data_IF_689372020284
#
_entry.id   IF_689372020284
#
_cell.length_a   1.000
_cell.length_b   1.000
_cell.length_c   1.000
_cell.angle_alpha   90.00
_cell.angle_beta   90.00
_cell.angle_gamma   90.00
#
_symmetry.space_group_name_H-M   'P 1'
#
loop_
_entity.id
_entity.type
_entity.pdbx_description
1 polymer ?
#
# COMPACT_ATOMS: atom_id res chain seq x y z
N UNK A 1 12.36 -1.50 -6.42
CA UNK A 1 11.79 -1.13 -5.51
C UNK A 1 12.77 -0.24 -4.62
N UNK A 2 12.67 1.03 -4.54
CA UNK A 2 13.28 1.67 -3.24
C UNK A 2 11.87 2.57 -2.46
N UNK A 3 12.40 2.69 -1.25
CA UNK A 3 11.16 3.10 0.15
C UNK A 3 11.93 4.52 0.51
N UNK A 4 11.41 5.82 -0.21
CA UNK A 4 12.27 6.82 1.10
C UNK A 4 10.77 7.56 1.67
N UNK A 5 10.81 7.45 3.09
CA UNK A 5 9.82 8.17 4.04
C UNK A 5 10.13 9.38 4.27
N UNK A 6 10.03 10.90 3.78
CA UNK A 6 10.27 11.89 4.28
C UNK A 6 9.00 12.38 4.97
N UNK A 7 8.89 12.35 6.13
CA UNK A 7 8.41 13.57 6.96
C UNK A 7 8.81 14.62 7.14
N UNK A 8 8.59 15.79 6.19
CA UNK A 8 9.52 16.92 6.53
C UNK A 8 8.77 17.68 7.29
N UNK A 9 7.71 17.76 7.33
CA UNK A 9 7.06 18.58 8.45
C UNK A 9 6.00 18.30 8.73
N UNK A 10 5.39 19.29 10.20
CA UNK A 10 4.02 19.15 10.56
C UNK A 10 2.85 19.58 9.57
N UNK A 11 1.97 18.59 9.40
CA UNK A 11 0.63 18.26 8.75
C UNK A 11 -0.08 19.46 8.41
N UNK A 12 -0.05 20.56 7.91
CA UNK A 12 -1.56 21.54 7.37
C UNK A 12 -2.46 20.80 6.55
N UNK A 13 -3.95 21.17 7.22
CA UNK A 13 -4.76 21.50 6.66
C UNK A 13 -5.11 22.42 5.40
N UNK A 14 -5.36 22.34 4.15
CA UNK A 14 -5.44 23.63 3.82
C UNK A 14 -7.27 23.66 3.46
N UNK A 15 -7.82 24.55 4.12
CA UNK A 15 -9.21 24.43 4.25
C UNK A 15 -9.70 25.47 2.57
N UNK A 16 -10.51 25.18 1.68
CA UNK A 16 -9.88 25.84 0.53
C UNK A 16 -10.83 27.26 1.28
N UNK A 17 -11.65 27.07 2.12
CA UNK A 17 -12.02 28.77 2.62
C UNK A 17 -12.55 28.52 4.20
N UNK A 18 -12.34 28.77 5.42
CA UNK A 18 -11.76 30.10 5.88
C UNK A 18 -10.23 30.44 6.09
N UNK A 19 -9.17 30.85 6.33
CA UNK A 19 -7.78 30.57 6.73
C UNK A 19 -7.88 29.48 7.04
N UNK A 20 -6.21 29.27 7.07
CA UNK A 20 -5.81 27.73 7.10
C UNK A 20 -5.86 27.64 8.79
N UNK A 21 -6.53 26.59 9.07
CA UNK A 21 -6.52 26.70 10.21
C UNK A 21 -5.47 25.08 10.84
N UNK A 22 -4.48 25.70 11.68
CA UNK A 22 -3.55 24.53 12.09
C UNK A 22 -4.49 23.14 13.22
N UNK A 23 -4.46 22.44 12.91
CA UNK A 23 -5.09 21.30 13.54
C UNK A 23 -4.34 20.73 14.70
N UNK A 24 -4.75 20.03 15.87
CA UNK A 24 -3.52 19.54 16.49
C UNK A 24 -2.83 18.37 15.87
N UNK A 25 -1.81 18.58 16.49
CA UNK A 25 -1.01 17.02 15.95
C UNK A 25 -1.17 16.18 16.19
N UNK A 26 -1.47 15.11 14.94
CA UNK A 26 -1.90 13.74 15.26
C UNK A 26 -0.21 13.33 14.66
N UNK A 27 -0.19 11.97 14.94
CA UNK A 27 0.59 10.77 14.93
C UNK A 27 0.26 9.64 13.45
N UNK A 28 1.06 9.66 12.66
CA UNK A 28 0.91 8.64 11.23
C UNK A 28 2.90 7.89 11.82
N UNK A 29 2.57 6.48 11.95
CA UNK A 29 2.91 5.44 12.42
C UNK A 29 3.23 4.61 10.77
N UNK A 30 4.37 4.07 10.19
CA UNK A 30 4.57 2.88 9.09
C UNK A 30 5.37 1.84 10.09
N UNK A 31 4.87 0.90 10.23
CA UNK A 31 5.43 -0.61 10.91
C UNK A 31 5.67 -1.28 9.39
N UNK A 32 6.83 -1.25 9.41
CA UNK A 32 7.26 -2.22 8.13
C UNK A 32 7.95 -3.71 8.49
N UNK A 33 6.93 -4.97 7.92
CA UNK A 33 7.95 -6.13 7.94
C UNK A 33 7.68 -6.62 7.18
N UNK A 34 9.05 -7.46 6.98
CA UNK A 34 9.26 -8.30 5.68
C UNK A 34 9.20 -9.54 5.59
N UNK A 35 8.83 -10.15 4.80
CA UNK A 35 8.30 -11.46 4.65
C UNK A 35 9.16 -12.61 4.01
N UNK A 36 9.87 -13.49 4.09
CA UNK A 36 10.24 -14.63 3.08
C UNK A 36 9.61 -16.16 2.91
N UNK A 37 8.85 -16.19 3.68
CA UNK A 37 8.69 -17.27 4.12
C UNK A 37 6.64 -17.72 3.62
N UNK A 38 6.19 -17.98 3.19
CA UNK A 38 4.45 -18.30 2.85
C UNK A 38 4.06 -18.47 4.50
N UNK A 39 3.32 -17.61 5.32
CA UNK A 39 2.38 -17.98 6.60
C UNK A 39 1.41 -17.16 7.00
N UNK A 40 -0.04 -17.96 7.33
CA UNK A 40 -0.99 -17.64 7.48
C UNK A 40 -1.06 -16.12 8.73
N UNK A 41 -1.49 -15.42 8.78
CA UNK A 41 -1.17 -14.66 10.10
C UNK A 41 -2.67 -13.99 10.42
N UNK A 42 -2.62 -13.52 11.48
CA UNK A 42 -4.53 -12.94 11.91
C UNK A 42 -4.16 -11.18 11.74
N UNK A 43 -4.97 -10.80 10.83
CA UNK A 43 -5.29 -9.45 10.29
C UNK A 43 -6.69 -8.62 11.02
N UNK A 44 -6.69 -8.15 12.09
CA UNK A 44 -8.36 -7.28 12.71
C UNK A 44 -9.26 -8.69 12.77
N UNK A 45 -8.96 -10.08 13.37
CA UNK A 45 -9.17 -11.05 13.22
C UNK A 45 -9.94 -11.71 12.02
N UNK A 46 -9.38 -11.49 11.21
CA UNK A 46 -9.04 -12.36 9.70
C UNK A 46 -8.30 -13.55 9.31
N UNK A 47 -7.94 -14.46 8.49
CA UNK A 47 -7.05 -15.45 8.24
C UNK A 47 -6.46 -14.51 6.72
N UNK A 48 -4.97 -13.83 7.00
CA UNK A 48 -4.36 -13.17 5.46
C UNK A 48 -3.17 -14.83 5.32
N UNK A 49 -2.86 -14.75 4.03
CA UNK A 49 -1.75 -15.36 3.85
C UNK A 49 -1.07 -14.44 3.33
N UNK A 50 0.02 -14.74 3.67
CA UNK A 50 1.50 -13.97 3.08
C UNK A 50 2.36 -14.65 2.58
N UNK A 51 2.75 -14.23 1.53
CA UNK A 51 3.50 -15.00 0.22
C UNK A 51 4.62 -14.78 0.39
N UNK A 52 5.57 -15.38 -0.31
CA UNK A 52 6.82 -15.72 -0.23
C UNK A 52 7.18 -13.81 -1.15
N UNK A 53 8.37 -13.31 -0.47
CA UNK A 53 8.69 -12.19 -0.76
C UNK A 53 7.63 -10.76 -0.66
N UNK A 54 6.64 -10.59 0.42
CA UNK A 54 6.01 -9.79 0.66
C UNK A 54 6.31 -9.06 1.77
N UNK A 55 5.76 -7.64 1.55
CA UNK A 55 5.75 -6.60 2.71
C UNK A 55 4.68 -6.18 3.25
N UNK A 56 4.19 -6.18 4.75
CA UNK A 56 3.78 -5.55 4.90
C UNK A 56 3.41 -4.42 5.88
N UNK A 57 2.85 -3.43 5.72
CA UNK A 57 3.01 -2.06 6.11
C UNK A 57 2.02 -2.12 7.76
N UNK A 58 1.89 -2.13 8.45
CA UNK A 58 1.06 -1.52 9.80
C UNK A 58 0.82 -0.14 9.25
N UNK A 59 -0.37 0.65 8.93
CA UNK A 59 0.07 1.95 8.68
C UNK A 59 -1.34 2.23 10.16
N UNK A 60 -0.44 3.27 10.94
CA UNK A 60 -1.41 3.63 12.39
C UNK A 60 -1.32 4.96 12.43
N UNK A 61 -2.75 5.28 12.54
CA UNK A 61 -2.93 6.95 12.93
C UNK A 61 -3.27 6.97 14.08
N UNK A 62 -3.01 7.68 14.78
CA UNK A 62 -3.09 8.45 16.23
C UNK A 62 -3.67 9.47 16.63
N UNK A 63 -4.51 9.57 17.41
CA UNK A 63 -4.72 11.45 17.66
C UNK A 63 -5.47 12.14 16.96
N UNK A 64 -5.71 11.29 15.22
CA UNK A 64 -5.92 12.06 14.10
C UNK A 64 -7.19 13.69 14.40
N UNK A 65 -6.59 14.66 14.16
CA UNK A 65 -7.03 16.06 14.47
C UNK A 65 -8.58 16.75 13.59
N UNK A 66 -9.67 15.11 13.35
CA UNK A 66 -10.70 15.55 12.57
C UNK A 66 -11.72 16.69 12.84
N UNK A 67 -11.82 17.50 11.76
CA UNK A 67 -12.67 18.88 12.34
C UNK A 67 -13.59 18.75 12.62
N UNK A 68 -14.63 17.30 11.66
CA UNK A 68 -15.99 17.29 11.54
C UNK A 68 -15.84 15.71 11.74
N UNK A 69 -17.38 15.40 12.31
CA UNK A 69 -17.61 13.89 12.39
C UNK A 69 -18.22 13.03 10.89
N UNK A 70 -18.32 14.38 9.83
CA UNK A 70 -18.72 13.63 8.51
C UNK A 70 -17.43 13.40 7.60
N UNK A 71 -15.60 14.27 8.50
CA UNK A 71 -14.90 13.91 7.77
C UNK A 71 -14.30 12.51 7.43
N UNK A 72 -13.59 12.47 6.55
CA UNK A 72 -12.69 11.08 6.43
C UNK A 72 -11.37 11.22 6.23
N UNK A 73 -10.64 10.72 5.73
CA UNK A 73 -9.21 10.35 6.11
C UNK A 73 -8.61 9.19 4.71
N UNK A 74 -7.85 10.10 3.67
CA UNK A 74 -7.08 9.01 2.60
C UNK A 74 -5.79 8.50 2.80
N UNK A 75 -5.69 7.42 2.75
CA UNK A 75 -4.20 6.79 2.64
C UNK A 75 -4.11 6.91 0.95
N UNK A 76 -3.74 8.06 0.20
CA UNK A 76 -3.43 7.57 -1.18
C UNK A 76 -1.77 7.00 -1.79
N UNK A 77 -2.46 5.88 -2.24
CA UNK A 77 -1.29 5.02 -2.81
C UNK A 77 -0.87 5.15 -4.40
N UNK A 78 0.30 5.78 -4.90
CA UNK A 78 0.82 6.34 -6.28
C UNK A 78 1.14 4.96 -6.60
N UNK A 79 1.04 4.24 -7.28
CA UNK A 79 1.51 3.15 -7.99
C UNK A 79 2.11 3.51 -9.43
N UNK A 80 2.97 3.31 -9.97
CA UNK A 80 3.73 3.46 -11.19
C UNK A 80 4.31 1.67 -11.69
N UNK A 81 3.81 1.54 -12.88
CA UNK A 81 5.09 0.63 -13.94
C UNK A 81 5.80 0.84 -14.76
N UNK A 82 6.47 0.44 -15.40
CA UNK A 82 6.73 0.47 -17.23
C UNK A 82 6.02 0.12 -18.16
N UNK A 83 5.05 -0.33 -17.88
CA UNK A 83 3.67 -0.78 -18.58
C UNK A 83 2.38 0.39 -18.13
N UNK A 84 2.41 0.92 -16.98
CA UNK A 84 1.27 1.46 -16.00
C UNK A 84 0.25 0.91 -16.89
N UNK A 85 -0.11 -0.68 -16.81
CA UNK A 85 -1.26 -1.02 -16.30
C UNK A 85 -1.40 -2.26 -15.32
N UNK A 86 -2.84 -2.18 -14.73
CA UNK A 86 -2.97 -2.98 -13.73
C UNK A 86 -4.29 -3.83 -13.59
N UNK A 87 -4.42 -4.55 -13.06
CA UNK A 87 -5.67 -5.36 -13.02
C UNK A 87 -6.22 -5.35 -11.40
N UNK A 88 -7.35 -4.96 -10.95
CA UNK A 88 -7.99 -4.80 -9.80
C UNK A 88 -9.00 -5.76 -9.72
N UNK A 89 -8.75 -6.76 -8.82
CA UNK A 89 -9.80 -7.51 -7.93
C UNK A 89 -10.94 -7.04 -7.68
N UNK A 90 -12.05 -6.86 -8.45
CA UNK A 90 -13.30 -6.54 -8.20
C UNK A 90 -14.22 -7.53 -8.09
N UNK A 91 -15.75 -7.46 -6.98
CA UNK A 91 -16.81 -7.81 -6.60
C UNK A 91 -17.59 -8.84 -8.48
N UNK A 92 -17.42 -8.18 -9.50
CA UNK A 92 -17.90 -8.25 -10.45
C UNK A 92 -16.61 -9.33 -11.38
N UNK A 93 -15.47 -9.46 -11.17
CA UNK A 93 -14.54 -10.02 -11.63
C UNK A 93 -12.80 -8.83 -11.55
N UNK A 94 -12.17 -9.59 -12.51
CA UNK A 94 -11.42 -8.57 -12.53
C UNK A 94 -11.03 -7.62 -13.69
N UNK A 95 -10.72 -5.85 -13.67
CA UNK A 95 -11.07 -4.77 -14.11
C UNK A 95 -9.48 -4.17 -14.29
N UNK A 96 -9.50 -4.49 -15.64
CA UNK A 96 -8.28 -3.86 -15.69
C UNK A 96 -8.02 -2.39 -16.17
N UNK A 97 -7.02 -1.41 -15.70
CA UNK A 97 -6.99 0.17 -15.84
C UNK A 97 -5.53 -0.03 -16.08
N UNK A 98 -5.81 0.91 -17.30
CA UNK A 98 -4.57 1.07 -18.23
C UNK A 98 -4.45 2.71 -18.00
N UNK A 99 -3.50 2.87 -16.87
CA UNK A 99 -2.71 3.98 -16.04
C UNK A 99 -1.55 4.76 -17.12
N UNK A 100 -1.22 4.57 -18.83
CA UNK A 100 -0.68 5.48 -19.26
C UNK A 100 -0.89 6.87 -19.49
N UNK A 101 -2.27 7.11 -19.51
CA UNK A 101 -2.80 8.64 -20.01
C UNK A 101 -3.22 9.29 -18.19
N UNK A 102 -3.54 10.11 -18.47
CA UNK A 102 -4.14 11.04 -17.39
C UNK A 102 -5.61 11.24 -17.66
N UNK A 103 -6.64 10.75 -17.02
CA UNK A 103 -7.92 10.50 -17.29
C UNK A 103 -8.32 12.31 -16.68
N UNK A 104 -7.63 13.42 -16.22
CA UNK A 104 -8.11 14.74 -16.60
C UNK A 104 -8.26 14.90 -15.15
N UNK A 105 -8.17 16.39 -14.81
CA UNK A 105 -9.19 16.92 -13.55
C UNK A 105 -10.85 16.60 -13.27
N UNK A 106 -10.96 16.61 -14.60
CA UNK A 106 -12.48 16.81 -14.49
C UNK A 106 -13.51 15.13 -14.05
N UNK A 107 -13.00 14.06 -14.47
CA UNK A 107 -13.49 12.67 -14.14
C UNK A 107 -13.18 12.39 -12.45
N UNK A 108 -14.04 12.30 -12.00
CA UNK A 108 -14.20 11.69 -10.62
C UNK A 108 -13.40 10.77 -10.52
N UNK A 109 -13.10 10.34 -9.38
CA UNK A 109 -12.61 8.48 -9.12
C UNK A 109 -13.21 7.64 -9.33
N UNK A 110 -12.68 5.99 -9.57
CA UNK A 110 -13.63 5.31 -10.08
C UNK A 110 -13.75 4.52 -8.32
N UNK A 111 -14.79 4.53 -7.91
CA UNK A 111 -14.76 3.21 -7.03
C UNK A 111 -14.23 2.07 -7.28
N UNK A 112 -13.40 1.64 -6.37
CA UNK A 112 -13.06 0.05 -6.24
C UNK A 112 -14.07 -0.32 -5.45
N UNK A 113 -14.90 -1.56 -6.17
CA UNK A 113 -16.07 -2.18 -5.96
C UNK A 113 -14.87 -3.76 -5.48
N UNK A 114 -15.23 -3.84 -4.13
CA UNK A 114 -14.51 -4.85 -3.17
C UNK A 114 -15.36 -6.03 -3.47
N UNK A 115 -14.57 -6.73 -3.83
CA UNK A 115 -15.11 -8.33 -3.41
C UNK A 115 -15.81 -8.62 -2.03
N UNK A 116 -16.36 -9.33 -1.99
CA UNK A 116 -16.75 -10.24 -0.51
C UNK A 116 -15.76 -11.27 -0.20
N UNK A 117 -14.85 -11.46 -0.45
CA UNK A 117 -13.11 -12.01 -0.02
C UNK A 117 -12.37 -10.48 1.22
N UNK A 118 -12.16 -10.69 2.03
CA UNK A 118 -11.35 -10.30 3.13
C UNK A 118 -10.38 -9.13 2.61
N UNK A 119 -9.42 -9.54 1.86
CA UNK A 119 -8.68 -8.76 0.66
C UNK A 119 -8.74 -8.82 -0.42
N UNK A 120 -8.45 -7.17 -0.61
CA UNK A 120 -8.06 -6.78 -2.24
C UNK A 120 -6.92 -7.08 -3.04
N UNK A 121 -6.88 -7.34 -4.02
CA UNK A 121 -5.46 -7.45 -4.85
C UNK A 121 -5.19 -6.12 -6.01
N UNK A 122 -4.51 -5.74 -6.14
CA UNK A 122 -4.15 -4.83 -7.30
C UNK A 122 -2.83 -5.33 -7.64
N UNK A 123 -2.76 -5.64 -9.05
CA UNK A 123 -1.69 -6.62 -9.65
C UNK A 123 -1.18 -5.56 -10.75
N UNK A 124 0.44 -5.78 -10.95
CA UNK A 124 0.66 -4.89 -12.18
C UNK A 124 0.72 -5.83 -13.23
N UNK A 125 0.15 -5.71 -14.38
CA UNK A 125 -0.07 -6.31 -15.04
C UNK A 125 0.05 -5.84 -16.21
N UNK A 126 0.83 -6.33 -17.23
CA UNK A 126 1.30 -5.87 -18.94
C UNK A 126 -0.08 -6.56 -19.81
N UNK A 127 -0.61 -7.87 -18.97
CA UNK A 127 -1.52 -8.52 -20.21
C UNK A 127 -1.86 -9.96 -19.24
N UNK A 128 -2.42 -10.78 -19.68
CA UNK A 128 -2.88 -11.93 -19.41
C UNK A 128 -1.89 -12.63 -18.26
N UNK A 129 -2.62 -12.43 -16.97
CA UNK A 129 -2.05 -12.95 -15.82
C UNK A 129 -1.54 -14.46 -15.71
N UNK A 130 -0.73 -15.15 -16.21
CA UNK A 130 -0.90 -16.60 -15.44
C UNK A 130 0.28 -16.84 -14.37
N UNK A 131 -0.08 -17.83 -13.79
CA UNK A 131 0.77 -18.49 -12.36
C UNK A 131 1.95 -18.50 -12.71
N UNK A 132 2.33 -18.68 -13.53
CA UNK A 132 3.82 -18.52 -14.36
C UNK A 132 5.06 -17.20 -13.89
N UNK A 133 4.25 -16.36 -14.01
CA UNK A 133 4.88 -15.07 -14.16
C UNK A 133 4.44 -14.16 -12.99
N UNK A 134 6.18 -13.73 -12.69
CA UNK A 134 6.31 -12.97 -11.48
C UNK A 134 5.70 -11.79 -11.53
N UNK A 135 4.72 -11.03 -10.65
CA UNK A 135 4.08 -10.18 -10.99
C UNK A 135 3.73 -9.46 -9.60
N UNK A 136 3.79 -7.86 -9.74
CA UNK A 136 3.83 -7.24 -8.45
C UNK A 136 2.58 -6.78 -8.03
N UNK A 137 2.42 -6.98 -6.92
CA UNK A 137 0.80 -6.68 -6.36
C UNK A 137 1.01 -5.72 -5.12
N UNK A 138 -0.40 -5.12 -5.23
CA UNK A 138 -0.56 -4.34 -3.79
C UNK A 138 -2.07 -4.70 -3.18
N UNK A 139 -1.90 -5.55 -1.79
CA UNK A 139 -2.98 -5.95 -1.32
C UNK A 139 -3.56 -5.08 -0.03
N UNK A 140 -4.64 -5.18 -0.12
CA UNK A 140 -5.13 -4.15 1.41
C UNK A 140 -7.02 -5.34 2.12
N UNK A 141 -6.62 -5.09 3.08
CA UNK A 141 -7.76 -5.44 3.72
C UNK A 141 -9.25 -4.28 3.98
N UNK A 142 -10.77 -5.33 4.01
CA UNK A 142 -11.57 -3.93 3.51
C UNK A 142 -11.86 -3.40 5.05
N UNK A 143 -11.27 -3.91 5.94
CA UNK A 143 -11.68 -3.56 7.11
C UNK A 143 -9.93 -2.85 8.20
N UNK A 144 -10.57 -1.81 8.93
CA UNK A 144 -9.70 -1.25 9.48
C UNK A 144 -9.49 -1.47 10.64
N UNK A 145 -9.07 -1.60 12.02
CA UNK A 145 -8.95 -2.04 13.44
C UNK A 145 -8.93 -0.18 14.81
N UNK A 146 -9.69 0.45 14.76
CA UNK A 146 -9.83 1.40 15.54
C UNK A 146 -9.78 1.08 17.12
N UNK A 147 -8.81 1.27 17.57
CA UNK A 147 -9.04 1.30 19.36
C UNK A 147 -8.96 2.71 19.97
N UNK A 148 -10.17 2.81 20.64
CA UNK A 148 -10.62 3.93 21.25
C UNK A 148 -9.89 3.99 22.42
N UNK A 149 -9.64 5.14 23.30
CA UNK A 149 -9.34 5.53 24.50
C UNK A 149 -9.62 4.52 25.63
N UNK A 150 -10.68 4.12 25.68
CA UNK A 150 -11.37 2.46 26.41
C UNK A 150 -11.06 1.39 26.63
N UNK A 151 -9.97 1.52 25.24
CA UNK A 151 -9.71 0.24 24.78
C UNK A 151 -10.31 -0.80 24.19
N UNK A 152 -11.60 -0.87 23.89
CA UNK A 152 -12.00 -2.01 23.47
C UNK A 152 -12.19 -1.99 21.70
N UNK A 153 -11.46 -2.41 21.21
CA UNK A 153 -11.04 -2.74 19.61
C UNK A 153 -12.39 -2.60 19.12
N UNK A 154 -12.52 -1.84 17.82
CA UNK A 154 -13.91 -1.77 16.56
C UNK A 154 -13.46 -1.84 15.43
N UNK A 155 -13.97 -2.77 14.68
CA UNK A 155 -14.13 -2.83 13.08
C UNK A 155 -14.50 -1.76 12.32
N UNK A 156 -13.56 -1.01 11.80
CA UNK A 156 -14.40 0.09 10.10
C UNK A 156 -13.88 -0.45 9.08
N UNK A 157 -15.04 -0.45 8.13
CA UNK A 157 -14.75 -0.33 6.76
C UNK A 157 -14.09 0.36 5.79
N UNK A 158 -12.85 0.06 5.25
CA UNK A 158 -12.18 0.64 4.53
C UNK A 158 -12.74 0.84 3.27
N UNK A 159 -12.88 2.22 2.30
CA UNK A 159 -13.72 2.11 0.81
C UNK A 159 -12.23 2.82 -0.04
N UNK A 160 -12.29 1.59 -0.75
CA UNK A 160 -11.03 2.04 -1.96
C UNK A 160 -11.84 3.11 -3.03
N UNK A 161 -10.96 3.55 -3.29
CA UNK A 161 -11.47 4.31 -4.89
C UNK A 161 -10.15 4.98 -5.72
N UNK A 162 -10.08 4.40 -7.04
CA UNK A 162 -8.81 4.81 -7.78
C UNK A 162 -8.89 5.88 -9.09
N UNK A 163 -7.75 6.21 -9.46
CA UNK A 163 -7.58 7.15 -10.91
C UNK A 163 -6.92 6.96 -11.55
N UNK A 164 -6.72 7.31 -12.43
CA UNK A 164 -5.29 7.32 -13.36
C UNK A 164 -4.57 8.86 -13.16
N UNK A 165 -4.11 9.52 -12.61
CA UNK A 165 -3.37 10.74 -12.84
C UNK A 165 -1.94 11.46 -13.00
N UNK A 166 -2.04 11.97 -13.89
CA UNK A 166 -0.55 12.46 -13.86
C UNK A 166 -0.03 13.01 -12.67
N UNK A 167 0.96 12.89 -11.72
CA UNK A 167 2.10 13.80 -10.65
C UNK A 167 3.46 14.39 -11.30
N UNK A 168 3.76 16.18 -11.80
CA UNK A 168 5.07 15.79 -12.77
C UNK A 168 4.85 15.27 -14.04
N UNK A 169 5.98 14.41 -14.22
CA UNK A 169 6.60 13.73 -15.91
C UNK A 169 5.62 12.85 -15.92
N UNK A 170 5.36 12.33 -15.14
CA UNK A 170 4.67 10.34 -14.54
C UNK A 170 3.00 10.63 -14.45
N UNK A 171 2.69 8.95 -15.16
CA UNK A 171 1.12 8.59 -14.41
C UNK A 171 1.25 7.96 -13.63
N UNK A 172 0.39 8.18 -12.50
CA UNK A 172 -0.13 7.51 -11.42
C UNK A 172 -1.63 6.66 -11.86
N UNK A 173 -1.60 5.26 -11.43
CA UNK A 173 -2.50 4.59 -10.92
C UNK A 173 -2.69 5.17 -9.32
N UNK A 174 -3.25 6.30 -9.00
CA UNK A 174 -3.82 6.44 -7.57
C UNK A 174 -4.86 5.61 -6.72
N UNK A 175 -4.38 4.97 -5.64
CA UNK A 175 -5.34 4.11 -5.19
C UNK A 175 -5.56 4.91 -3.38
N UNK A 176 -7.26 5.42 -3.29
CA UNK A 176 -7.30 5.65 -2.49
C UNK A 176 -7.89 5.22 -1.52
N UNK A 177 -7.45 5.11 -0.14
CA UNK A 177 -7.58 4.13 0.88
C UNK A 177 -8.48 5.02 2.32
N UNK A 178 -9.94 5.13 1.69
CA UNK A 178 -10.72 5.64 2.80
C UNK A 178 -11.02 5.27 4.06
N UNK A 179 -10.58 6.15 5.01
CA UNK A 179 -10.86 5.50 7.00
C UNK A 179 -12.26 6.60 7.09
N UNK A 180 -13.14 6.22 7.64
CA UNK A 180 -14.08 6.84 8.37
C UNK A 180 -13.33 7.82 9.29
N UNK A 181 -14.55 8.90 9.95
CA UNK A 181 -13.71 9.69 11.48
C UNK A 181 -14.01 8.55 12.43
N UNK A 182 -12.91 8.76 13.23
CA UNK A 182 -12.84 7.76 14.51
C UNK A 182 -12.60 8.98 15.46
N UNK A 183 -13.17 8.56 16.76
CA UNK A 183 -13.13 9.18 17.95
C UNK A 183 -11.77 9.97 18.42
N UNK A 184 -11.60 11.18 18.83
CA UNK A 184 -10.25 11.77 19.41
C UNK A 184 -9.78 10.84 20.59
N UNK A 185 -8.12 10.22 20.52
CA UNK A 185 -7.63 9.70 21.27
C UNK A 185 -8.00 8.39 21.32
N UNK A 186 -8.04 8.13 19.92
CA UNK A 186 -8.06 6.78 18.86
C UNK A 186 -6.69 6.24 18.65
N UNK A 187 -6.82 5.30 18.21
CA UNK A 187 -5.60 4.88 16.98
C UNK A 187 -6.46 3.99 16.52
N UNK A 188 -5.99 4.39 14.72
CA UNK A 188 -6.63 3.01 13.83
C UNK A 188 -5.68 2.66 13.30
N UNK A 189 -5.64 1.19 12.90
CA UNK A 189 -4.28 0.14 12.21
C UNK A 189 -5.22 -0.27 10.83
N UNK A 190 -4.27 -0.31 9.84
CA UNK A 190 -4.86 -1.11 9.09
C UNK A 190 -3.30 -1.59 8.12
N UNK A 191 -3.48 -2.59 7.59
CA UNK A 191 -2.42 -3.57 7.37
C UNK A 191 -2.81 -4.10 5.78
N UNK A 192 -2.23 -2.98 4.70
CA UNK A 192 -1.75 -2.89 3.19
C UNK A 192 -0.40 -3.59 3.35
N UNK A 193 -0.13 -4.38 2.28
CA UNK A 193 0.97 -5.46 2.05
C UNK A 193 1.10 -4.62 0.11
N UNK A 194 2.56 -5.28 0.13
CA UNK A 194 2.90 -5.30 -1.56
C UNK A 194 4.19 -6.48 -1.37
N UNK A 195 4.03 -6.84 -2.75
CA UNK A 195 5.11 -7.99 -3.14
C UNK A 195 5.37 -8.24 -4.34
N UNK A 196 5.89 -9.57 -4.58
CA UNK A 196 5.44 -10.18 -5.92
C UNK A 196 5.36 -11.63 -5.71
N UNK A 197 4.25 -11.97 -6.44
CA UNK A 197 4.06 -13.17 -6.47
C UNK A 197 4.59 -14.17 -7.79
N UNK A 198 4.53 -15.20 -7.75
CA UNK A 198 4.87 -16.38 -8.94
C UNK A 198 5.79 -17.30 -7.96
N UNK A 199 6.71 -18.20 -9.17
CA UNK A 199 7.44 -19.75 -8.97
C UNK A 199 8.26 -18.98 -8.50
N UNK A 200 9.38 -18.04 -8.33
CA UNK A 200 10.49 -18.22 -7.45
C UNK A 200 10.41 -16.54 -6.78
N UNK A 201 9.89 -15.54 -6.49
CA UNK A 201 10.19 -14.04 -6.25
C UNK A 201 11.20 -14.42 -4.42
N UNK A 202 12.40 -13.92 -4.61
CA UNK A 202 13.66 -13.46 -3.82
C UNK A 202 13.31 -12.38 -3.04
N UNK A 203 12.93 -12.32 -2.02
CA UNK A 203 13.43 -10.66 -0.99
C UNK A 203 14.53 -10.84 -0.33
N UNK A 204 15.36 -9.65 -0.85
CA UNK A 204 16.56 -9.50 0.02
C UNK A 204 16.73 -8.24 0.72
N UNK A 205 17.05 -8.31 1.95
CA UNK A 205 17.33 -7.50 2.80
C UNK A 205 18.60 -6.44 2.94
N UNK A 206 18.54 -5.88 2.18
CA UNK A 206 20.26 -5.23 1.86
C UNK A 206 20.37 -4.57 2.77
N UNK A 207 21.74 -4.53 4.15
CA UNK A 207 21.50 -3.72 4.89
C UNK A 207 22.76 -2.84 4.52
N UNK A 208 22.40 -1.62 3.60
CA UNK A 208 23.03 -0.80 3.57
C UNK A 208 24.14 -0.11 4.88
N UNK A 209 25.55 -0.72 4.72
CA UNK A 209 26.39 0.16 5.74
C UNK A 209 26.58 1.62 5.91
N UNK A 210 25.78 2.88 6.57
CA UNK A 210 26.11 3.81 6.40
C UNK A 210 26.74 4.64 7.94
N UNK A 211 27.91 4.52 7.39
CA UNK A 211 28.75 4.82 8.21
C UNK A 211 28.26 6.59 8.92
N UNK A 212 28.46 6.59 10.79
CA UNK A 212 28.15 7.54 11.92
C UNK A 212 26.90 8.18 11.69
N UNK A 213 26.28 8.03 10.57
CA UNK A 213 24.96 8.87 10.80
C UNK A 213 23.72 8.08 10.62
N UNK A 214 23.20 6.60 10.94
CA UNK A 214 21.81 6.49 10.15
C UNK A 214 21.92 5.20 9.87
N UNK A 215 21.75 3.77 10.14
CA UNK A 215 21.75 2.94 8.90
C UNK A 215 20.12 3.00 8.21
N UNK A 216 20.35 3.20 7.14
CA UNK A 216 19.34 3.16 5.97
C UNK A 216 19.38 1.44 5.51
N UNK A 217 18.39 0.57 5.77
CA UNK A 217 18.26 -0.60 5.63
C UNK A 217 17.36 -0.16 3.88
N UNK A 218 17.72 -0.90 3.14
CA UNK A 218 17.24 -0.64 1.73
C UNK A 218 16.70 -2.22 1.32
N UNK A 219 15.48 -2.80 1.29
CA UNK A 219 14.57 -3.95 1.08
C UNK A 219 14.74 -3.84 -0.27
N UNK A 220 15.25 -4.56 -1.55
CA UNK A 220 15.42 -5.11 -2.18
C UNK A 220 15.01 -6.36 -2.98
N UNK A 221 14.09 -6.21 -3.64
CA UNK A 221 13.50 -7.45 -4.22
C UNK A 221 13.74 -7.54 -5.96
N UNK A 222 14.70 -8.71 -5.74
CA UNK A 222 15.62 -9.42 -7.26
C UNK A 222 14.57 -10.28 -7.82
N UNK A 223 14.55 -10.64 -8.74
CA UNK A 223 14.34 -12.10 -9.63
C UNK A 223 15.35 -12.52 -10.19
N UNK A 224 15.42 -14.13 -9.73
CA UNK A 224 16.57 -15.15 -9.55
C UNK A 224 16.41 -15.17 -10.98
N UNK A 225 17.67 -14.54 -11.85
CA UNK A 225 17.67 -15.93 -13.14
C UNK A 225 18.83 -17.01 -12.95
N UNK A 226 18.46 -18.17 -12.87
CA UNK A 226 19.39 -19.38 -12.61
C UNK A 226 20.43 -19.05 -13.59
N UNK A 227 21.62 -18.80 -12.87
CA UNK A 227 22.95 -18.35 -13.35
C UNK A 227 23.11 -19.78 -13.53
N UNK A 228 23.53 -20.01 -15.41
CA UNK A 228 23.96 -21.11 -15.83
C UNK A 228 25.60 -21.17 -14.75
N UNK A 229 25.60 -22.63 -14.16
CA UNK A 229 26.99 -22.87 -13.30
C UNK A 229 28.14 -22.69 -14.83
N UNK A 230 28.90 -21.91 -14.67
CA UNK A 230 29.64 -22.22 -15.52
C UNK A 230 30.72 -23.05 -15.12
N UNK A 231 30.64 -24.59 -15.80
CA UNK A 231 31.61 -25.41 -15.48
C UNK A 231 32.75 -25.08 -15.17
N UNK A 232 34.22 -25.14 -14.74
CA UNK A 232 35.58 -24.81 -15.08
C UNK A 232 35.90 -25.62 -15.80
N UNK A 233 36.81 -24.57 -16.77
CA UNK A 233 37.87 -25.87 -17.67
C UNK A 233 38.05 -26.49 -17.14
N UNK A 234 38.02 -28.17 -17.62
CA UNK A 234 38.96 -28.66 -17.15
C UNK A 234 40.74 -28.33 -17.52
N UNK A 235 41.93 -28.47 -16.54
CA UNK A 235 43.38 -28.41 -16.96
C UNK A 235 43.34 -28.91 -18.26
#
# INVERSE_FOLDING_TARGET
MGFNFTLNNQMTIVEKTPPPQSLKSGDVVLVVKAYNNTRTITVNGQSVTINTAEIKIDFVLKNWPFASTGDKLALQVNMHSDYNHFALDQSTGTTTVDATNDEGAAVMEHPYTETSNTEQNVRYASGPVTSSMNIGFFHFVNTATVTPASGIPQSVQVVAAYKAERDGPETFLKLYLVYPHFPSGSTLVHDPSFGLQGELPTLYIIAGGAGVAGLAAVIVIRYHHLQVQRFPKSK
#
